data_IF_981817857931
#
_entry.id   IF_981817857931
#
_cell.length_a   1.000
_cell.length_b   1.000
_cell.length_c   1.000
_cell.angle_alpha   90.00
_cell.angle_beta   90.00
_cell.angle_gamma   90.00
#
_symmetry.space_group_name_H-M   'P 1'
#
loop_
_entity.id
_entity.type
_entity.pdbx_description
1 polymer ?
#
# COMPACT_ATOMS: atom_id res chain seq x y z
N UNK A 1 14.72 15.07 0.66
CA UNK A 1 14.30 14.32 0.14
C UNK A 1 13.80 13.09 1.08
N UNK A 2 12.35 13.02 0.37
CA UNK A 2 11.50 12.13 1.42
C UNK A 2 11.74 10.82 1.01
N UNK A 3 12.00 9.82 2.17
CA UNK A 3 12.37 8.50 2.23
C UNK A 3 11.44 7.89 2.37
N UNK A 4 10.58 7.76 3.44
CA UNK A 4 9.93 7.03 3.90
C UNK A 4 8.26 7.94 3.93
N UNK A 5 7.09 7.12 3.42
CA UNK A 5 6.06 7.37 3.64
C UNK A 5 5.18 6.59 4.77
N UNK A 6 4.71 7.18 5.75
CA UNK A 6 3.36 6.16 6.55
C UNK A 6 2.31 6.81 6.42
N UNK A 7 1.53 5.73 5.73
CA UNK A 7 -0.04 6.14 5.20
C UNK A 7 -1.13 4.97 5.84
N UNK A 8 -0.25 4.79 7.16
CA UNK A 8 -1.29 3.56 7.28
C UNK A 8 -2.85 4.26 8.15
N UNK A 9 -3.59 3.45 7.90
CA UNK A 9 -5.12 3.40 8.96
C UNK A 9 -5.85 4.83 8.23
N UNK A 10 -5.28 5.38 7.49
CA UNK A 10 -6.76 6.10 7.23
C UNK A 10 -8.10 5.63 6.44
N UNK A 11 -7.99 4.29 6.31
CA UNK A 11 -9.29 4.03 5.90
C UNK A 11 -9.46 2.51 6.29
N UNK A 12 -9.40 2.30 7.81
CA UNK A 12 -9.58 1.29 8.92
C UNK A 12 -10.35 -0.08 7.91
N UNK A 13 -10.26 -1.47 7.92
CA UNK A 13 -11.74 -2.12 7.32
C UNK A 13 -12.64 -2.32 8.79
N UNK A 14 -13.83 -2.22 8.27
CA UNK A 14 -15.00 -1.90 9.45
C UNK A 14 -15.13 -2.94 10.40
N UNK A 15 -14.60 -4.03 10.40
CA UNK A 15 -14.06 -5.29 11.25
C UNK A 15 -12.97 -4.81 12.22
N UNK A 16 -11.81 -4.37 11.89
CA UNK A 16 -11.24 -3.71 12.63
C UNK A 16 -11.02 -2.20 13.01
N UNK A 17 -11.91 -1.62 12.73
CA UNK A 17 -11.73 0.10 12.84
C UNK A 17 -12.69 0.66 13.76
N UNK A 18 -13.29 1.65 14.17
CA UNK A 18 -14.34 2.24 15.16
C UNK A 18 -14.71 2.03 13.92
N UNK A 19 -15.87 1.78 14.89
CA UNK A 19 -17.71 1.82 14.95
C UNK A 19 -18.15 3.30 14.35
N UNK A 20 -17.89 4.00 15.14
CA UNK A 20 -18.22 5.55 15.30
C UNK A 20 -17.91 6.40 14.19
N UNK A 21 -16.58 6.07 13.81
CA UNK A 21 -16.08 6.66 12.23
C UNK A 21 -15.89 5.44 11.62
N UNK A 22 -16.57 5.02 10.92
CA UNK A 22 -16.03 3.72 9.54
C UNK A 22 -16.06 4.55 8.47
N UNK A 23 -14.89 4.18 7.62
CA UNK A 23 -14.29 4.30 6.67
C UNK A 23 -15.63 3.86 5.19
N UNK A 24 -16.25 4.52 4.80
CA UNK A 24 -17.41 4.31 3.85
C UNK A 24 -16.80 3.54 2.27
N UNK A 25 -15.37 4.73 1.98
CA UNK A 25 -14.71 4.86 0.60
C UNK A 25 -13.65 4.58 1.19
N UNK A 26 -12.46 3.32 0.17
CA UNK A 26 -11.42 3.16 0.28
C UNK A 26 -10.37 4.00 -0.51
N UNK A 27 -9.33 3.94 -0.37
CA UNK A 27 -8.03 4.80 -0.22
C UNK A 27 -8.00 5.07 -1.45
N UNK A 28 -8.46 5.66 -2.45
CA UNK A 28 -7.66 5.89 -4.11
C UNK A 28 -6.47 6.12 -4.10
N UNK A 29 -6.08 5.71 -4.71
CA UNK A 29 -4.38 5.81 -4.85
C UNK A 29 -4.25 6.31 -6.66
N UNK A 30 -4.19 7.65 -6.95
CA UNK A 30 -3.86 7.90 -8.71
C UNK A 30 -2.67 7.32 -9.05
N UNK A 31 -3.13 7.35 -11.17
CA UNK A 31 -1.54 6.69 -11.41
C UNK A 31 -0.32 7.67 -11.26
N UNK A 32 0.69 7.03 -11.05
CA UNK A 32 1.76 7.80 -11.06
C UNK A 32 1.99 8.60 -9.75
N UNK A 33 1.03 8.44 -8.41
CA UNK A 33 1.26 9.06 -7.35
C UNK A 33 2.53 9.15 -6.49
N UNK A 34 3.40 8.15 -6.90
CA UNK A 34 4.96 8.03 -5.79
C UNK A 34 5.50 7.75 -7.21
N UNK A 35 5.71 8.05 -8.52
CA UNK A 35 6.54 7.69 -9.23
C UNK A 35 7.79 8.94 -9.60
N UNK A 36 7.17 10.04 -8.89
CA UNK A 36 8.49 11.14 -8.55
C UNK A 36 9.31 11.24 -7.01
N UNK A 37 9.03 10.30 -6.74
CA UNK A 37 10.09 10.17 -5.36
C UNK A 37 10.65 9.16 -5.32
N UNK A 38 12.02 9.15 -6.08
CA UNK A 38 13.31 9.09 -6.80
C UNK A 38 13.91 8.54 -5.55
N UNK A 39 13.62 8.72 -4.49
CA UNK A 39 14.62 8.37 -2.83
C UNK A 39 13.83 7.86 -1.79
N UNK A 40 12.24 7.12 -2.44
CA UNK A 40 11.42 6.74 -1.73
C UNK A 40 11.87 5.31 -1.40
N UNK A 41 12.24 4.51 -0.35
CA UNK A 41 12.60 3.54 0.32
C UNK A 41 11.30 2.54 0.94
N UNK A 42 10.92 3.12 2.01
CA UNK A 42 9.81 2.61 2.49
C UNK A 42 8.59 3.14 2.40
N UNK A 43 7.63 2.58 2.10
CA UNK A 43 6.12 2.81 1.85
C UNK A 43 5.16 2.31 2.86
N UNK A 44 4.42 2.24 3.94
CA UNK A 44 3.34 1.62 4.48
C UNK A 44 1.81 2.69 4.07
N UNK A 45 1.26 1.51 3.61
CA UNK A 45 -0.04 1.61 3.23
C UNK A 45 -1.04 0.35 3.62
N UNK A 46 -0.84 0.43 5.43
CA UNK A 46 -1.68 -0.65 5.53
C UNK A 46 -3.02 0.09 6.28
N UNK A 47 -4.53 -1.04 6.38
CA UNK A 47 -5.10 -0.10 7.15
C UNK A 47 -6.12 0.75 6.10
N UNK A 48 -5.85 0.37 4.60
CA UNK A 48 -6.55 1.55 3.83
C UNK A 48 -7.59 0.93 2.60
N UNK A 49 -7.95 -0.50 2.80
CA UNK A 49 -9.12 -1.28 2.20
C UNK A 49 -8.88 -1.22 0.74
N UNK A 50 -7.44 -1.31 0.41
CA UNK A 50 -6.74 -1.56 -1.40
C UNK A 50 -7.45 -3.20 -1.64
N UNK A 51 -7.67 -2.77 -2.89
CA UNK A 51 -8.30 -4.08 -3.67
C UNK A 51 -6.87 -4.79 -4.46
N UNK A 52 -6.02 -3.74 -4.77
CA UNK A 52 -4.70 -4.18 -5.37
C UNK A 52 -3.63 -3.58 -5.23
N UNK A 53 -2.30 -4.06 -5.59
CA UNK A 53 -1.12 -3.30 -4.86
C UNK A 53 -0.65 -2.38 -5.95
N UNK A 54 -0.50 -1.37 -5.84
CA UNK A 54 -0.27 0.34 -6.06
C UNK A 54 0.72 -0.19 -7.46
N UNK A 55 0.47 0.79 -8.29
CA UNK A 55 1.44 0.73 -10.12
C UNK A 55 2.21 1.79 -9.90
N UNK A 56 2.87 1.74 -10.40
CA UNK A 56 4.11 3.12 -10.70
C UNK A 56 4.80 3.56 -9.16
N UNK A 57 5.21 2.33 -8.68
CA UNK A 57 5.78 2.06 -7.62
C UNK A 57 7.20 2.61 -8.03
N UNK A 58 7.99 3.88 -7.16
CA UNK A 58 9.29 3.53 -7.47
C UNK A 58 10.07 3.27 -8.06
N UNK A 59 11.47 2.54 -8.09
CA UNK A 59 12.30 1.94 -8.16
C UNK A 59 13.20 1.64 -7.41
N UNK A 60 13.55 2.99 -6.27
CA UNK A 60 14.19 2.96 -4.95
C UNK A 60 13.65 2.24 -3.89
N UNK A 61 12.24 1.64 -4.25
CA UNK A 61 11.32 1.28 -2.71
C UNK A 61 12.18 -0.37 -2.58
N UNK A 62 12.37 -0.01 -1.27
CA UNK A 62 12.86 -1.29 -0.62
C UNK A 62 11.96 -2.34 0.46
N UNK A 63 10.54 -1.58 1.12
CA UNK A 63 9.82 -1.62 1.55
C UNK A 63 8.59 -1.31 1.23
N UNK A 64 7.44 -2.45 1.26
CA UNK A 64 6.09 -2.06 1.02
C UNK A 64 5.22 -2.88 1.81
N UNK A 65 4.74 -2.18 2.70
CA UNK A 65 3.68 -2.71 3.87
C UNK A 65 2.32 -2.45 2.94
N UNK A 66 1.78 -3.63 2.91
CA UNK A 66 -0.01 -3.66 2.48
C UNK A 66 -1.08 -4.55 3.66
N UNK A 67 -0.57 -4.70 4.47
CA UNK A 67 -1.41 -5.32 5.49
C UNK A 67 -2.75 -4.65 5.54
N UNK A 68 -3.77 -5.66 5.99
CA UNK A 68 -4.74 -5.18 6.95
C UNK A 68 -5.66 -4.62 5.18
N UNK A 69 -5.61 -4.91 4.32
CA UNK A 69 -6.23 -4.86 3.33
C UNK A 69 -7.02 -5.70 2.50
N UNK A 70 -6.97 -5.19 1.07
CA UNK A 70 -8.46 -6.45 1.02
C UNK A 70 -7.75 -6.87 -0.26
N UNK A 71 -6.75 -6.98 -0.61
CA UNK A 71 -5.61 -7.78 -1.49
C UNK A 71 -5.71 -9.52 -1.17
N UNK A 72 -6.42 -9.97 -2.20
CA UNK A 72 -7.04 -11.63 -2.50
C UNK A 72 -5.97 -12.23 -3.08
N UNK A 73 -5.39 -11.64 -3.97
CA UNK A 73 -4.92 -11.83 -5.62
C UNK A 73 -3.74 -11.61 -5.56
N UNK A 74 -2.53 -11.99 -6.30
CA UNK A 74 -1.39 -11.51 -6.47
C UNK A 74 -1.30 -12.30 -8.03
N UNK A 75 -0.71 -11.44 -9.00
CA UNK A 75 -0.26 -11.92 -10.46
C UNK A 75 1.22 -11.58 -10.41
N UNK A 76 1.63 -12.23 -11.28
CA UNK A 76 3.33 -12.09 -11.55
C UNK A 76 3.62 -10.15 -11.84
N UNK A 77 2.39 -9.89 -13.03
CA UNK A 77 2.21 -8.62 -13.03
C UNK A 77 2.29 -7.50 -11.97
N UNK A 78 1.71 -7.77 -10.65
CA UNK A 78 1.61 -7.26 -9.20
C UNK A 78 2.93 -6.90 -9.01
N UNK A 79 4.10 -7.95 -9.19
CA UNK A 79 5.44 -7.73 -8.86
C UNK A 79 6.34 -7.58 -9.38
N UNK A 80 5.83 -7.18 -10.74
CA UNK A 80 7.46 -6.70 -11.99
C UNK A 80 7.91 -5.03 -11.60
N UNK A 81 7.50 -4.60 -11.31
CA UNK A 81 7.54 -2.84 -10.53
C UNK A 81 8.82 -3.32 -9.64
N UNK A 82 8.46 -4.52 -8.25
CA UNK A 82 9.05 -4.40 -6.92
C UNK A 82 10.60 -4.88 -7.02
N UNK A 83 11.34 -4.87 -8.80
CA UNK A 83 12.84 -5.12 -8.54
C UNK A 83 13.44 -5.10 -7.79
N UNK A 84 13.73 -3.78 -6.63
CA UNK A 84 14.42 -3.42 -5.51
C UNK A 84 14.12 -4.20 -3.89
N UNK A 85 12.78 -4.23 -4.20
CA UNK A 85 12.02 -5.06 -2.84
C UNK A 85 12.89 -5.98 -2.29
N UNK A 86 13.18 -5.47 -0.64
CA UNK A 86 13.65 -6.45 0.34
C UNK A 86 12.96 -7.19 1.14
N UNK A 87 11.93 -6.66 1.29
CA UNK A 87 10.55 -6.34 2.42
C UNK A 87 9.58 -6.43 1.72
N UNK A 88 8.63 -6.88 1.86
CA UNK A 88 6.94 -6.88 1.40
C UNK A 88 5.95 -7.52 2.37
N UNK A 89 5.36 -7.01 3.06
CA UNK A 89 4.46 -7.19 4.23
C UNK A 89 2.60 -7.23 3.43
N UNK A 90 2.21 -8.70 3.53
CA UNK A 90 1.06 -8.70 2.88
C UNK A 90 -0.32 -9.28 3.50
N UNK A 91 0.16 -9.20 4.85
CA UNK A 91 -0.66 -10.48 6.15
C UNK A 91 -2.02 -9.76 6.15
N UNK A 92 -2.97 -10.13 6.89
CA UNK A 92 -4.09 -9.80 7.42
C UNK A 92 -5.14 -8.73 5.66
N UNK A 93 -4.47 -9.47 4.62
CA UNK A 93 -5.39 -9.36 3.47
C UNK A 93 -6.70 -10.14 3.35
N UNK A 94 -7.76 -10.10 3.23
CA UNK A 94 -9.56 -10.70 3.51
C UNK A 94 -10.02 -9.84 2.66
#
# INVERSE_FOLDING_TARGET
>A
HLEEIDFRCNCVPVLLGSKANVCTKRLQIGPGSFSGLSDLKALYLDGNQLLEIPRDLPSSLQLLSLEANNIFSITKENLTELAKIEVLYLGQNC
#
